data_IF_445204319724
#
_entry.id   IF_445204319724
#
_cell.length_a   1.000
_cell.length_b   1.000
_cell.length_c   1.000
_cell.angle_alpha   90.00
_cell.angle_beta   90.00
_cell.angle_gamma   90.00
#
_symmetry.space_group_name_H-M   'P 1'
#
loop_
_entity.id
_entity.type
_entity.pdbx_description
1 polymer ?
2 water ?
#
# COMPACT_ATOMS: atom_id res chain seq x y z
N UNK A 2 -4.89 0.17 16.68
CA UNK A 2 -5.28 -0.84 15.70
C UNK A 2 -4.58 -2.16 15.96
N UNK A 3 -5.17 -3.27 15.52
CA UNK A 3 -4.34 -4.46 15.35
C UNK A 3 -3.60 -4.35 14.02
N UNK A 4 -2.68 -5.28 13.79
CA UNK A 4 -1.82 -5.15 12.61
C UNK A 4 -2.59 -5.27 11.31
N UNK A 5 -3.59 -6.15 11.23
CA UNK A 5 -4.33 -6.25 9.97
C UNK A 5 -5.09 -4.97 9.70
N UNK A 6 -5.68 -4.37 10.73
CA UNK A 6 -6.34 -3.08 10.55
C UNK A 6 -5.35 -2.02 10.10
N UNK A 7 -4.14 -2.03 10.66
CA UNK A 7 -3.13 -1.06 10.26
C UNK A 7 -2.72 -1.25 8.80
N UNK A 8 -2.53 -2.50 8.38
CA UNK A 8 -2.21 -2.78 6.99
C UNK A 8 -3.33 -2.30 6.06
N UNK A 9 -4.58 -2.56 6.43
CA UNK A 9 -5.71 -2.12 5.61
C UNK A 9 -5.79 -0.61 5.51
N UNK A 10 -5.59 0.09 6.62
CA UNK A 10 -5.75 1.53 6.58
C UNK A 10 -4.65 2.17 5.75
N UNK A 11 -3.44 1.62 5.81
CA UNK A 11 -2.36 2.15 4.99
C UNK A 11 -2.56 1.79 3.52
N UNK A 12 -3.01 0.56 3.24
CA UNK A 12 -3.40 0.18 1.89
C UNK A 12 -4.39 1.18 1.32
N UNK A 13 -5.44 1.49 2.10
CA UNK A 13 -6.48 2.39 1.61
C UNK A 13 -5.94 3.79 1.36
N UNK A 14 -5.03 4.25 2.23
CA UNK A 14 -4.37 5.53 2.01
C UNK A 14 -3.64 5.55 0.68
N UNK A 15 -2.89 4.49 0.37
CA UNK A 15 -2.12 4.47 -0.86
C UNK A 15 -2.99 4.21 -2.09
N UNK A 16 -4.12 3.51 -1.94
CA UNK A 16 -5.08 3.40 -3.03
C UNK A 16 -5.63 4.78 -3.39
N UNK A 17 -5.88 5.61 -2.38
CA UNK A 17 -6.36 6.97 -2.63
C UNK A 17 -5.31 7.80 -3.36
N UNK A 18 -4.04 7.67 -2.99
CA UNK A 18 -2.97 8.36 -3.71
C UNK A 18 -2.92 7.87 -5.16
N UNK A 19 -2.98 6.56 -5.36
CA UNK A 19 -2.97 5.99 -6.71
C UNK A 19 -4.10 6.57 -7.55
N UNK A 20 -5.30 6.62 -6.97
CA UNK A 20 -6.46 7.13 -7.69
C UNK A 20 -6.31 8.61 -8.01
N UNK A 21 -5.79 9.38 -7.07
CA UNK A 21 -5.63 10.81 -7.31
C UNK A 21 -4.59 11.07 -8.39
N UNK A 22 -3.54 10.25 -8.43
CA UNK A 22 -2.53 10.37 -9.48
C UNK A 22 -3.13 10.07 -10.84
N UNK A 23 -3.94 9.00 -10.93
CA UNK A 23 -4.61 8.69 -12.19
C UNK A 23 -5.51 9.83 -12.63
N UNK A 24 -6.18 10.49 -11.68
CA UNK A 24 -7.08 11.60 -12.00
C UNK A 24 -6.35 12.84 -12.50
N UNK A 25 -5.02 12.87 -12.42
CA UNK A 25 -4.20 13.91 -13.02
C UNK A 25 -3.38 13.40 -14.19
N UNK A 26 -3.55 12.14 -14.59
CA UNK A 26 -2.69 11.50 -15.58
C UNK A 26 -1.21 11.63 -15.21
N UNK A 27 -0.92 11.51 -13.91
CA UNK A 27 0.47 11.46 -13.45
C UNK A 27 0.90 10.00 -13.53
N UNK A 28 1.53 9.63 -14.64
CA UNK A 28 1.82 8.23 -14.90
C UNK A 28 2.84 7.67 -13.92
N UNK A 29 3.91 8.41 -13.68
CA UNK A 29 4.93 7.94 -12.76
C UNK A 29 4.41 7.76 -11.35
N UNK A 30 3.64 8.73 -10.85
CA UNK A 30 3.10 8.62 -9.50
C UNK A 30 2.08 7.49 -9.40
N UNK A 31 1.24 7.33 -10.43
CA UNK A 31 0.28 6.24 -10.41
C UNK A 31 0.99 4.89 -10.41
N UNK A 32 2.07 4.76 -11.18
CA UNK A 32 2.80 3.49 -11.20
C UNK A 32 3.50 3.25 -9.86
N UNK A 33 4.07 4.29 -9.27
CA UNK A 33 4.75 4.14 -7.99
C UNK A 33 3.78 3.65 -6.93
N UNK A 34 2.62 4.29 -6.84
CA UNK A 34 1.66 3.91 -5.81
C UNK A 34 0.90 2.64 -6.16
N UNK A 35 0.76 2.31 -7.44
CA UNK A 35 0.22 1.00 -7.79
C UNK A 35 1.12 -0.14 -7.34
N UNK A 36 2.43 0.04 -7.48
CA UNK A 36 3.37 -0.96 -6.99
C UNK A 36 3.28 -1.07 -5.47
N UNK A 37 3.18 0.06 -4.78
CA UNK A 37 3.04 0.05 -3.33
C UNK A 37 1.76 -0.68 -2.91
N UNK A 38 0.64 -0.35 -3.56
CA UNK A 38 -0.62 -1.02 -3.27
C UNK A 38 -0.48 -2.53 -3.42
N UNK A 39 0.15 -2.97 -4.51
CA UNK A 39 0.33 -4.40 -4.73
C UNK A 39 1.13 -5.03 -3.59
N UNK A 40 2.17 -4.34 -3.11
CA UNK A 40 2.95 -4.89 -2.00
C UNK A 40 2.12 -5.01 -0.73
N UNK A 41 1.29 -4.01 -0.43
CA UNK A 41 0.43 -4.11 0.75
C UNK A 41 -0.60 -5.23 0.60
N UNK A 42 -1.18 -5.38 -0.60
CA UNK A 42 -2.13 -6.47 -0.80
C UNK A 42 -1.44 -7.83 -0.66
N UNK A 43 -0.20 -7.95 -1.15
CA UNK A 43 0.55 -9.19 -0.96
C UNK A 43 0.83 -9.46 0.51
N UNK A 44 1.11 -8.40 1.28
CA UNK A 44 1.35 -8.57 2.72
C UNK A 44 0.08 -9.04 3.43
N UNK A 45 -1.07 -8.49 3.04
CA UNK A 45 -2.33 -8.89 3.64
C UNK A 45 -2.64 -10.35 3.33
N UNK A 46 -2.35 -10.80 2.10
CA UNK A 46 -2.56 -12.21 1.79
C UNK A 46 -1.75 -13.10 2.71
N UNK A 47 -0.49 -12.74 2.97
CA UNK A 47 0.33 -13.52 3.89
C UNK A 47 -0.21 -13.44 5.31
N UNK A 48 -0.56 -12.24 5.77
CA UNK A 48 -1.08 -12.08 7.12
C UNK A 48 -2.32 -12.96 7.34
N UNK A 49 -3.20 -12.99 6.34
CA UNK A 49 -4.46 -13.73 6.44
C UNK A 49 -4.25 -15.24 6.48
N UNK A 50 -3.08 -15.72 6.04
CA UNK A 50 -2.71 -17.13 6.12
C UNK A 50 -1.79 -17.43 7.29
N UNK A 51 -1.50 -16.45 8.14
CA UNK A 51 -0.60 -16.66 9.27
C UNK A 51 0.86 -16.75 8.92
N UNK A 52 1.23 -16.39 7.71
CA UNK A 52 2.57 -16.57 7.18
C UNK A 52 3.45 -15.35 7.44
N UNK A 53 4.77 -15.52 7.36
CA UNK A 53 5.67 -14.38 7.59
C UNK A 53 5.41 -13.23 6.63
N UNK A 54 5.29 -12.03 7.17
CA UNK A 54 5.06 -10.82 6.39
C UNK A 54 6.37 -10.03 6.30
N UNK A 55 6.79 -9.61 5.08
CA UNK A 55 8.04 -8.84 4.93
C UNK A 55 7.83 -7.35 5.18
N UNK A 56 7.64 -6.99 6.45
CA UNK A 56 7.40 -5.58 6.77
C UNK A 56 8.53 -4.70 6.27
N UNK A 57 9.75 -5.22 6.25
CA UNK A 57 10.89 -4.43 5.85
C UNK A 57 10.80 -4.01 4.40
N UNK A 58 10.01 -4.71 3.59
CA UNK A 58 9.83 -4.36 2.19
C UNK A 58 8.70 -3.36 1.95
N UNK A 59 7.77 -3.18 2.90
CA UNK A 59 6.56 -2.40 2.67
C UNK A 59 6.86 -0.91 2.68
N UNK A 60 6.71 -0.21 1.56
CA UNK A 60 7.08 1.21 1.55
C UNK A 60 6.17 2.07 2.42
N UNK A 61 6.77 3.08 3.05
CA UNK A 61 6.05 4.11 3.80
C UNK A 61 6.61 5.45 3.30
N UNK A 62 6.20 5.91 2.12
CA UNK A 62 6.90 7.04 1.49
C UNK A 62 6.79 8.33 2.28
N UNK A 63 7.89 9.05 2.45
CA UNK A 63 7.81 10.37 3.10
C UNK A 63 6.85 11.30 2.37
N UNK A 64 6.09 12.06 3.15
CA UNK A 64 5.21 13.07 2.62
C UNK A 64 3.80 12.62 2.32
N UNK A 65 3.47 11.36 2.57
CA UNK A 65 2.15 10.83 2.24
C UNK A 65 1.38 10.33 3.46
N UNK A 66 1.85 10.63 4.66
CA UNK A 66 1.12 10.30 5.87
C UNK A 66 1.42 8.93 6.43
#
# INVERSE_FOLDING_TARGET
STNMLEALQQRLEKYQSVEAAAKAENNSGKARRFGRIVKQYEDAIKLYKAGKPVPYDELPVPPGFG
#
